data_IF_307177258511
#
_entry.id   IF_307177258511
#
_cell.length_a   1.000
_cell.length_b   1.000
_cell.length_c   1.000
_cell.angle_alpha   90.00
_cell.angle_beta   90.00
_cell.angle_gamma   90.00
#
_symmetry.space_group_name_H-M   'P 1'
#
loop_
_entity.id
_entity.type
_entity.pdbx_description
1 polymer ?
#
# COMPACT_ATOMS: atom_id res chain seq x y z
N UNK A 1 -0.44 0.52 -28.44
CA UNK A 1 -0.50 0.51 -26.89
C UNK A 1 -0.36 -0.67 -25.92
N UNK A 2 -0.95 -1.74 -26.17
CA UNK A 2 -0.92 -3.28 -25.53
C UNK A 2 1.25 -3.69 -25.59
N UNK A 3 0.81 -3.40 -27.09
CA UNK A 3 2.88 -4.07 -27.59
C UNK A 3 3.65 -2.79 -26.74
N UNK A 4 3.23 -1.88 -26.26
CA UNK A 4 4.30 -0.53 -25.81
C UNK A 4 4.64 -1.04 -24.58
N UNK A 5 3.48 -1.76 -23.81
CA UNK A 5 3.13 -1.84 -22.33
C UNK A 5 4.13 -3.31 -22.07
N UNK A 6 4.43 -4.25 -23.21
CA UNK A 6 4.36 -5.19 -22.76
C UNK A 6 5.92 -5.71 -23.20
N UNK A 7 6.63 -4.84 -24.64
CA UNK A 7 7.81 -5.17 -24.80
C UNK A 7 8.17 -3.81 -25.07
N UNK A 8 7.97 -2.44 -24.42
CA UNK A 8 8.89 -0.89 -24.82
C UNK A 8 9.44 -0.77 -23.98
N UNK A 9 10.51 -0.27 -24.42
CA UNK A 9 11.41 0.35 -23.61
C UNK A 9 11.05 1.42 -22.30
N UNK A 10 11.42 2.05 -21.45
CA UNK A 10 11.05 2.53 -20.57
C UNK A 10 11.17 3.83 -20.96
N UNK A 11 11.27 4.59 -22.23
CA UNK A 11 11.57 5.62 -22.66
C UNK A 11 10.09 5.96 -23.83
N UNK A 12 9.74 4.80 -24.19
CA UNK A 12 8.71 4.63 -24.91
C UNK A 12 7.65 4.67 -23.92
N UNK A 13 7.44 3.70 -22.64
CA UNK A 13 6.66 4.01 -21.91
C UNK A 13 6.29 5.17 -20.70
N UNK A 14 7.78 6.05 -20.70
CA UNK A 14 7.27 7.31 -20.53
C UNK A 14 6.67 8.43 -21.58
N UNK A 15 7.41 7.99 -22.67
CA UNK A 15 6.55 9.14 -23.61
C UNK A 15 4.87 9.03 -23.82
N UNK A 16 4.76 7.36 -23.58
CA UNK A 16 3.05 7.09 -23.50
C UNK A 16 2.16 7.76 -22.37
N UNK A 17 3.15 7.70 -21.34
CA UNK A 17 2.36 8.59 -20.15
C UNK A 17 1.97 9.75 -20.38
N UNK A 18 2.74 10.37 -20.64
CA UNK A 18 3.18 11.90 -21.35
C UNK A 18 1.81 12.12 -22.07
N UNK A 19 1.59 11.02 -23.08
CA UNK A 19 0.57 11.53 -23.98
C UNK A 19 -0.70 11.47 -23.74
N UNK A 20 -0.73 10.58 -22.57
CA UNK A 20 -2.33 9.90 -21.80
C UNK A 20 -2.54 11.42 -20.66
N UNK A 21 -0.96 11.85 -20.07
CA UNK A 21 -1.80 13.52 -19.41
C UNK A 21 -1.85 14.06 -19.80
N UNK A 22 -1.23 14.44 -21.28
CA UNK A 22 -1.53 15.82 -22.14
C UNK A 22 -3.11 15.80 -22.54
N UNK A 23 -3.71 14.19 -22.94
CA UNK A 23 -4.83 14.07 -23.12
C UNK A 23 -6.09 13.80 -22.32
N UNK A 24 -5.74 13.93 -21.12
CA UNK A 24 -6.68 13.74 -20.16
C UNK A 24 -6.70 15.41 -19.69
N UNK A 25 -5.78 16.20 -19.90
CA UNK A 25 -5.53 17.55 -19.52
C UNK A 25 -6.39 18.10 -20.40
N UNK A 26 -5.80 18.04 -21.26
CA UNK A 26 -6.77 18.78 -22.80
C UNK A 26 -8.41 18.20 -22.71
N UNK A 27 -9.04 17.06 -22.00
CA UNK A 27 -10.11 17.05 -21.91
C UNK A 27 -10.84 17.30 -20.73
N UNK A 28 -10.01 17.70 -19.77
CA UNK A 28 -10.83 18.45 -18.74
C UNK A 28 -10.93 19.76 -18.83
N UNK A 29 -9.82 20.25 -19.54
CA UNK A 29 -10.02 22.12 -19.93
C UNK A 29 -11.58 21.93 -20.92
N UNK A 30 -11.71 20.37 -21.73
CA UNK A 30 -12.62 20.72 -22.60
C UNK A 30 -14.44 20.68 -21.95
N UNK A 31 -13.97 20.37 -20.95
CA UNK A 31 -15.53 19.98 -19.85
C UNK A 31 -15.67 21.25 -19.09
N UNK A 32 -14.29 22.18 -18.40
CA UNK A 32 -14.47 23.11 -17.50
C UNK A 32 -14.85 24.77 -18.11
N UNK A 33 -14.64 24.08 -19.55
CA UNK A 33 -14.49 25.47 -20.18
C UNK A 33 -16.47 25.22 -20.80
N UNK A 34 -16.83 24.09 -21.00
CA UNK A 34 -18.39 23.63 -20.87
C UNK A 34 -18.98 24.14 -19.85
N UNK A 35 -19.21 23.71 -18.54
CA UNK A 35 -19.61 24.10 -17.41
C UNK A 35 -19.35 25.81 -17.17
N UNK A 36 -18.14 25.97 -17.09
CA UNK A 36 -18.57 27.72 -17.40
C UNK A 36 -19.29 28.53 -18.23
N UNK A 37 -19.39 27.86 -19.22
CA UNK A 37 -20.36 28.42 -20.23
C UNK A 37 -21.96 28.24 -19.97
N UNK A 38 -22.10 27.20 -19.08
CA UNK A 38 -23.76 26.95 -18.64
C UNK A 38 -24.16 27.70 -18.02
N UNK A 39 -23.29 28.22 -16.78
CA UNK A 39 -23.52 28.67 -15.38
C UNK A 39 -24.09 30.47 -15.93
N UNK A 40 -23.37 31.13 -17.00
CA UNK A 40 -23.06 32.48 -17.06
C UNK A 40 -24.43 32.62 -17.92
N UNK A 41 -25.36 31.88 -18.63
CA UNK A 41 -25.86 32.67 -19.58
C UNK A 41 -27.46 32.39 -19.56
N UNK A 42 -28.01 31.57 -19.13
CA UNK A 42 -29.20 30.27 -18.98
C UNK A 42 -30.41 31.03 -17.82
N UNK A 43 -30.15 32.14 -17.43
CA UNK A 43 -31.32 32.51 -15.83
C UNK A 43 -32.17 33.31 -16.95
N UNK A 44 -32.14 33.82 -18.13
CA UNK A 44 -33.74 34.92 -18.52
C UNK A 44 -34.23 34.40 -20.33
N UNK A 45 -32.95 33.22 -21.06
CA UNK A 45 -33.60 33.19 -22.40
C UNK A 45 -33.84 31.43 -22.45
N UNK A 46 -35.31 31.30 -22.17
CA UNK A 46 -35.90 29.88 -22.63
C UNK A 46 -35.38 29.27 -24.12
N UNK A 47 -34.23 29.24 -24.07
CA UNK A 47 -33.73 28.52 -25.74
C UNK A 47 -32.93 27.35 -25.24
N UNK A 48 -33.88 26.42 -24.90
CA UNK A 48 -33.13 25.19 -24.55
C UNK A 48 -32.72 24.67 -26.01
N UNK A 49 -31.21 24.57 -25.91
CA UNK A 49 -30.77 23.88 -26.81
C UNK A 49 -31.06 22.39 -27.32
N UNK A 50 -31.86 22.21 -28.49
CA UNK A 50 -32.46 20.87 -28.90
C UNK A 50 -31.43 19.55 -28.87
N UNK A 51 -30.18 20.09 -29.16
CA UNK A 51 -28.80 19.48 -29.54
C UNK A 51 -28.44 18.81 -28.26
N UNK A 52 -28.60 19.78 -26.88
CA UNK A 52 -27.99 19.63 -25.59
C UNK A 52 -29.76 18.02 -24.78
N UNK A 53 -30.69 18.18 -25.85
CA UNK A 53 -31.67 17.40 -25.47
C UNK A 53 -31.93 16.22 -26.44
N UNK A 54 -31.40 16.41 -27.51
CA UNK A 54 -31.38 15.00 -28.38
C UNK A 54 -30.07 13.87 -27.80
N UNK A 55 -29.12 14.57 -26.87
CA UNK A 55 -27.76 13.84 -26.47
C UNK A 55 -27.21 14.30 -27.74
N UNK A 56 -26.01 14.68 -27.99
CA UNK A 56 -24.77 14.79 -28.51
C UNK A 56 -24.28 13.19 -28.21
N UNK A 57 -24.56 12.25 -29.00
CA UNK A 57 -24.25 11.01 -28.84
C UNK A 57 -23.44 10.73 -29.43
N UNK A 58 -22.13 11.39 -30.16
CA UNK A 58 -20.67 11.41 -30.42
C UNK A 58 -19.57 11.91 -29.35
N UNK A 59 -20.39 12.98 -28.54
CA UNK A 59 -19.64 13.62 -27.33
C UNK A 59 -19.61 12.53 -25.68
N UNK A 60 -21.01 12.28 -25.84
CA UNK A 60 -20.89 11.49 -24.72
C UNK A 60 -20.41 9.95 -24.83
N UNK A 61 -20.31 9.53 -26.32
CA UNK A 61 -19.64 8.37 -26.80
C UNK A 61 -17.98 8.83 -26.32
N UNK A 62 -17.12 10.31 -26.94
CA UNK A 62 -15.68 10.30 -26.13
C UNK A 62 -15.62 10.53 -24.92
N UNK A 63 -16.69 11.23 -24.09
CA UNK A 63 -15.98 10.59 -22.78
C UNK A 63 -16.44 9.45 -21.94
N UNK A 64 -17.37 8.86 -22.49
CA UNK A 64 -17.56 7.05 -22.20
C UNK A 64 -16.25 6.62 -22.73
N UNK A 65 -15.25 6.69 -24.11
CA UNK A 65 -14.22 6.34 -24.40
C UNK A 65 -12.84 6.62 -23.96
N UNK A 66 -13.02 7.54 -22.86
CA UNK A 66 -11.74 7.96 -22.09
C UNK A 66 -11.84 7.49 -20.98
N UNK A 67 -13.15 7.30 -20.55
CA UNK A 67 -12.72 6.35 -18.85
C UNK A 67 -12.56 4.87 -19.23
N UNK A 68 -13.01 4.37 -20.60
CA UNK A 68 -13.09 2.57 -20.85
C UNK A 68 -11.63 2.59 -21.04
N UNK A 69 -10.59 3.98 -21.54
CA UNK A 69 -9.31 3.71 -21.98
C UNK A 69 -8.26 3.06 -21.10
N UNK A 70 -8.66 4.42 -20.12
CA UNK A 70 -7.82 4.25 -18.79
C UNK A 70 -8.18 3.34 -17.80
N UNK A 71 -9.90 2.80 -17.53
CA UNK A 71 -10.14 1.91 -16.69
C UNK A 71 -9.07 0.64 -18.06
N UNK A 72 -9.09 0.26 -18.81
CA UNK A 72 -8.38 -0.65 -19.86
C UNK A 72 -6.87 -1.44 -19.24
N UNK A 73 -6.33 0.11 -19.43
CA UNK A 73 -5.17 0.23 -19.20
C UNK A 73 -4.72 0.71 -17.44
N UNK A 74 -5.24 0.64 -16.82
CA UNK A 74 -4.97 1.18 -15.31
C UNK A 74 -4.24 0.40 -14.86
N UNK A 75 -4.12 -0.70 -14.84
CA UNK A 75 -3.06 -2.00 -14.03
C UNK A 75 -1.80 -1.90 -14.58
N UNK A 76 -1.63 -1.90 -16.13
CA UNK A 76 -0.74 -1.36 -17.00
C UNK A 76 0.26 0.09 -16.47
N UNK A 77 -0.57 1.16 -16.15
CA UNK A 77 -0.32 2.43 -15.58
C UNK A 77 0.49 2.18 -13.89
N UNK A 78 -0.55 1.71 -12.92
CA UNK A 78 -0.34 1.45 -11.45
C UNK A 78 1.40 0.54 -11.59
N UNK A 79 1.64 -0.54 -12.30
CA UNK A 79 2.76 -1.02 -12.68
C UNK A 79 4.03 -0.15 -12.97
N UNK A 80 3.71 1.11 -13.84
CA UNK A 80 4.81 2.16 -14.42
C UNK A 80 4.64 2.96 -13.22
N UNK A 81 3.30 3.04 -12.61
CA UNK A 81 4.11 4.28 -11.32
C UNK A 81 4.93 3.31 -10.38
N UNK A 82 5.30 1.77 -10.52
CA UNK A 82 5.72 1.71 -9.73
C UNK A 82 7.64 1.00 -9.84
N UNK A 83 7.59 1.17 -11.07
CA UNK A 83 8.72 0.99 -11.50
C UNK A 83 9.66 1.86 -11.05
N UNK A 84 11.24 0.91 -11.32
CA UNK A 84 12.66 1.32 -10.94
C UNK A 84 13.16 3.08 -11.40
N UNK A 85 13.10 2.93 -12.87
CA UNK A 85 12.57 4.60 -13.49
C UNK A 85 12.24 5.78 -12.59
N UNK A 86 13.11 6.70 -12.28
CA UNK A 86 12.14 8.26 -11.65
C UNK A 86 11.11 8.49 -12.70
N UNK A 87 11.71 8.89 -13.81
CA UNK A 87 10.90 9.41 -15.22
C UNK A 87 9.45 8.86 -15.11
N UNK A 88 9.76 7.66 -15.40
CA UNK A 88 8.78 6.81 -15.59
C UNK A 88 7.70 6.99 -14.87
N UNK A 89 8.21 6.55 -13.24
CA UNK A 89 7.29 6.68 -12.51
C UNK A 89 6.69 7.87 -12.05
N UNK A 90 7.29 8.69 -11.91
CA UNK A 90 6.56 10.27 -12.18
C UNK A 90 5.39 10.76 -13.52
N UNK A 91 6.03 10.06 -14.53
CA UNK A 91 5.27 10.44 -15.40
C UNK A 91 3.70 9.78 -15.44
N UNK A 92 3.79 8.10 -14.58
CA UNK A 92 2.48 7.22 -14.65
C UNK A 92 1.97 8.10 -13.23
N UNK A 93 2.54 8.18 -12.31
CA UNK A 93 1.98 8.23 -11.26
C UNK A 93 1.20 10.34 -11.20
N UNK A 94 1.62 10.82 -12.30
CA UNK A 94 0.71 12.09 -12.74
C UNK A 94 -0.81 11.88 -13.81
N UNK A 95 -0.55 10.38 -14.65
CA UNK A 95 -1.41 10.11 -15.02
C UNK A 95 -2.32 9.32 -14.13
N UNK A 96 -2.26 8.65 -12.91
CA UNK A 96 -3.07 8.13 -11.75
C UNK A 96 -3.41 9.37 -10.90
N UNK A 97 -3.00 10.05 -10.81
CA UNK A 97 -3.28 11.72 -10.11
C UNK A 97 -4.53 11.80 -10.85
N UNK A 98 -4.27 12.28 -12.17
CA UNK A 98 -5.70 12.78 -13.39
C UNK A 98 -6.61 11.99 -13.48
N UNK A 99 -6.20 10.09 -13.33
CA UNK A 99 -7.64 9.75 -13.28
C UNK A 99 -8.21 9.42 -11.92
N UNK A 100 -7.94 9.86 -11.12
CA UNK A 100 -8.66 9.98 -9.54
C UNK A 100 -9.23 11.39 -9.45
N UNK A 101 -8.68 12.33 -9.79
CA UNK A 101 -9.42 13.62 -9.96
C UNK A 101 -10.35 13.92 -10.93
N UNK A 102 -10.13 13.58 -11.89
CA UNK A 102 -11.94 13.17 -12.82
C UNK A 102 -12.85 11.96 -12.74
N UNK A 103 -12.29 11.20 -11.63
CA UNK A 103 -12.96 10.17 -11.03
C UNK A 103 -13.38 8.68 -12.13
N UNK A 104 -12.33 8.40 -12.92
CA UNK A 104 -12.40 7.74 -14.29
C UNK A 104 -11.95 6.38 -13.77
N UNK A 105 -11.82 5.87 -12.28
CA UNK A 105 -11.60 4.79 -11.98
C UNK A 105 -11.93 4.60 -10.62
N UNK A 106 -12.10 3.56 -9.90
CA UNK A 106 -12.31 3.31 -8.72
C UNK A 106 -11.47 3.64 -7.78
N UNK A 107 -11.17 4.38 -7.25
CA UNK A 107 -9.85 4.71 -5.86
C UNK A 107 -9.24 3.61 -5.51
N UNK A 108 -9.70 2.73 -4.76
CA UNK A 108 -9.65 2.33 -3.89
C UNK A 108 -8.30 0.92 -4.73
N UNK A 109 -8.52 0.91 -5.97
CA UNK A 109 -7.78 0.31 -7.21
C UNK A 109 -6.18 1.09 -7.44
N UNK A 110 -6.63 2.72 -6.93
CA UNK A 110 -5.14 3.09 -7.69
C UNK A 110 -4.97 3.14 -5.46
N UNK A 111 -5.34 3.15 -4.59
CA UNK A 111 -4.67 3.32 -3.35
C UNK A 111 -3.07 2.43 -3.04
N UNK A 112 -2.83 1.14 -3.80
CA UNK A 112 -1.69 0.21 -3.47
C UNK A 112 -0.63 1.39 -4.24
N UNK A 113 -0.81 1.83 -5.31
CA UNK A 113 0.01 2.97 -5.52
C UNK A 113 0.44 3.91 -4.82
N UNK A 114 -0.23 4.34 -4.36
CA UNK A 114 -0.39 6.19 -3.85
C UNK A 114 -0.01 5.94 -2.68
N UNK A 115 -0.06 4.48 -2.02
CA UNK A 115 0.58 4.32 -0.29
C UNK A 115 2.47 3.72 -1.00
N UNK A 116 2.28 3.34 -1.94
CA UNK A 116 3.89 2.62 -2.44
C UNK A 116 4.36 4.55 -2.67
N UNK A 117 3.71 5.26 -3.10
CA UNK A 117 4.83 6.49 -3.73
C UNK A 117 4.91 7.62 -2.83
N UNK A 118 3.91 7.49 -1.56
CA UNK A 118 4.29 8.04 -0.30
C UNK A 118 5.56 7.74 0.49
N UNK A 119 6.09 6.37 0.23
CA UNK A 119 7.08 5.74 0.58
C UNK A 119 8.49 6.13 0.10
N UNK A 120 8.54 6.94 -1.22
CA UNK A 120 9.83 7.53 -2.28
C UNK A 120 10.86 7.67 -1.39
N UNK A 121 11.70 7.97 -1.68
CA UNK A 121 13.02 9.15 -1.25
C UNK A 121 12.32 10.16 -1.47
N UNK A 122 12.22 10.11 -2.97
CA UNK A 122 11.56 11.73 -3.49
C UNK A 122 10.91 12.28 -3.11
N UNK A 123 10.99 13.38 -2.20
CA UNK A 123 10.36 13.89 -1.56
C UNK A 123 8.65 15.09 -2.40
N UNK A 124 9.59 14.93 -4.22
CA UNK A 124 8.09 15.81 -4.73
C UNK A 124 7.45 15.06 -5.09
N UNK A 125 7.69 13.44 -5.41
CA UNK A 125 6.17 12.18 -5.84
C UNK A 125 5.92 12.70 -4.30
N UNK A 126 6.52 11.94 -2.69
CA UNK A 126 5.64 11.88 -2.03
C UNK A 126 5.01 12.63 -1.32
N UNK A 127 5.43 14.27 -1.38
CA UNK A 127 4.43 15.13 -1.32
C UNK A 127 2.98 15.31 -2.44
N UNK A 128 3.39 14.54 -3.48
CA UNK A 128 1.94 14.47 -4.25
C UNK A 128 1.20 13.45 -4.05
N UNK A 129 1.64 12.54 -3.83
CA UNK A 129 1.13 11.25 -3.17
C UNK A 129 0.33 11.60 -2.11
N UNK A 130 0.63 12.54 -0.80
CA UNK A 130 0.07 12.96 0.23
C UNK A 130 -0.89 13.54 -0.27
N UNK A 131 -0.97 14.46 -0.43
CA UNK A 131 -2.24 15.43 -1.02
C UNK A 131 -2.99 14.85 -2.32
N UNK A 132 -2.54 13.80 -2.92
CA UNK A 132 -3.59 12.97 -3.72
C UNK A 132 -4.37 12.09 -3.03
N UNK A 133 -3.97 11.61 -1.91
CA UNK A 133 -4.20 10.25 -0.44
C UNK A 133 -5.03 11.33 0.16
N UNK A 134 -4.57 12.70 0.38
CA UNK A 134 -5.61 13.15 1.12
C UNK A 134 -6.93 13.78 0.73
N UNK A 135 -7.16 14.07 -0.40
CA UNK A 135 -8.17 14.21 -1.54
C UNK A 135 -9.22 13.31 -1.59
N UNK A 136 -8.76 12.01 -1.47
CA UNK A 136 -9.20 10.71 -1.94
C UNK A 136 -9.80 10.67 -0.23
N UNK A 137 -9.09 10.62 0.41
CA UNK A 137 -9.56 10.09 1.56
C UNK A 137 -10.58 11.10 2.51
N UNK A 138 -10.71 12.84 1.68
CA UNK A 138 -11.87 13.63 2.12
C UNK A 138 -13.30 13.25 1.17
N UNK A 139 -12.90 12.43 -0.31
CA UNK A 139 -13.79 12.70 -0.96
C UNK A 139 -14.82 11.17 -0.81
N UNK A 140 -13.72 9.90 -0.61
CA UNK A 140 -14.16 8.91 -0.30
C UNK A 140 -14.55 8.23 0.36
N UNK A 141 -13.88 8.54 1.92
CA UNK A 141 -13.89 8.22 3.37
C UNK A 141 -13.24 6.91 3.78
N UNK A 142 -13.90 5.93 4.52
CA UNK A 142 -13.40 4.72 4.92
C UNK A 142 -13.50 3.50 4.25
N UNK A 143 -14.29 3.34 2.96
CA UNK A 143 -14.26 2.93 1.46
C UNK A 143 -12.76 2.47 1.01
N UNK A 144 -11.84 3.33 1.31
CA UNK A 144 -10.78 3.06 0.90
C UNK A 144 -9.58 2.42 1.07
N UNK A 145 -10.15 2.33 2.90
CA UNK A 145 -8.96 1.40 3.40
C UNK A 145 -9.63 -0.33 3.68
N UNK A 146 -10.39 -0.54 2.39
CA UNK A 146 -10.67 -1.89 2.60
C UNK A 146 -9.85 -2.89 2.55
N UNK A 147 -8.48 -2.56 1.69
CA UNK A 147 -7.88 -3.59 1.32
C UNK A 147 -6.60 -2.82 1.87
N UNK A 148 -6.44 -2.44 3.02
CA UNK A 148 -4.87 -2.47 3.59
C UNK A 148 -3.77 -2.81 3.67
N UNK A 149 -4.08 -4.41 3.73
CA UNK A 149 -3.24 -4.94 3.71
C UNK A 149 -2.25 -5.63 2.05
N UNK A 150 -2.86 -5.11 1.41
CA UNK A 150 -2.65 -5.38 -0.21
C UNK A 150 -1.50 -4.04 -0.38
N UNK A 151 -1.93 -2.81 0.58
CA UNK A 151 -0.94 -1.50 0.24
C UNK A 151 -0.36 -1.52 0.77
N UNK A 152 0.02 -2.33 2.23
CA UNK A 152 1.13 -2.31 3.07
C UNK A 152 2.15 -3.67 1.87
N UNK A 153 1.71 -4.08 1.45
CA UNK A 153 2.57 -5.49 0.62
C UNK A 153 2.89 -4.74 -0.69
N UNK A 154 2.19 -3.97 -0.85
CA UNK A 154 2.60 -3.45 -2.56
C UNK A 154 3.67 -1.86 -2.36
N UNK A 155 3.60 -1.21 -1.35
CA UNK A 155 4.57 -0.50 -0.44
C UNK A 155 5.54 -1.45 -0.22
N UNK A 156 5.45 -2.41 0.57
CA UNK A 156 7.22 -3.39 0.38
C UNK A 156 7.78 -3.69 -0.43
N UNK A 157 6.71 -4.33 -1.92
CA UNK A 157 7.62 -4.50 -2.84
C UNK A 157 7.98 -3.45 -3.43
N UNK A 158 7.35 -1.71 -3.13
CA UNK A 158 8.03 -0.98 -4.45
C UNK A 158 9.40 -0.37 -3.35
N UNK A 159 9.83 -0.70 -2.17
CA UNK A 159 10.83 -0.28 -1.54
C UNK A 159 11.98 -1.57 -1.85
N UNK A 160 11.07 -2.95 -1.95
CA UNK A 160 12.48 -3.80 -2.33
C UNK A 160 12.62 -3.36 -3.67
N UNK A 161 12.21 -2.77 -4.90
CA UNK A 161 12.43 -2.61 -6.37
C UNK A 161 13.41 -1.53 -5.85
N UNK A 162 13.67 -0.82 -4.68
CA UNK A 162 14.57 0.19 -4.99
C UNK A 162 16.03 0.19 -3.88
N UNK A 163 15.74 -0.68 -2.69
CA UNK A 163 16.67 -1.02 -2.23
C UNK A 163 17.38 -2.30 -2.23
N UNK A 164 16.36 -3.31 -3.01
CA UNK A 164 16.77 -4.79 -3.20
C UNK A 164 17.03 -5.30 -1.56
N UNK A 165 17.63 -5.94 -1.17
CA UNK A 165 17.74 -6.81 0.22
C UNK A 165 17.56 -5.97 1.35
N UNK A 166 17.88 -4.78 0.91
CA UNK A 166 18.28 -3.62 2.23
C UNK A 166 17.05 -3.23 2.71
N UNK A 167 15.73 -3.55 2.52
CA UNK A 167 14.57 -2.89 2.92
C UNK A 167 14.40 -2.64 4.35
N UNK A 168 14.12 -1.33 4.80
CA UNK A 168 13.89 -0.68 6.02
C UNK A 168 12.42 -0.33 6.13
N UNK A 169 12.08 -0.80 7.11
CA UNK A 169 10.66 0.55 8.03
C UNK A 169 10.71 1.59 8.54
N UNK A 170 11.98 2.46 8.22
CA UNK A 170 12.33 3.24 9.14
C UNK A 170 13.38 4.60 8.02
N UNK A 171 13.22 5.35 7.94
CA UNK A 171 14.07 6.36 7.60
C UNK A 171 14.44 7.45 8.33
N UNK A 172 16.09 8.12 8.34
CA UNK A 172 16.20 9.03 8.84
C UNK A 172 16.01 10.54 8.28
N UNK A 173 15.11 11.12 8.89
CA UNK A 173 14.90 12.85 8.59
C UNK A 173 15.19 13.76 9.79
N UNK A 174 16.04 14.67 9.48
CA UNK A 174 16.29 15.24 10.43
C UNK A 174 16.52 15.18 11.67
N UNK A 175 17.20 13.87 12.40
CA UNK A 175 17.73 13.49 12.80
C UNK A 175 16.57 12.73 13.86
N UNK A 176 15.34 12.64 13.75
CA UNK A 176 14.36 11.81 14.39
C UNK A 176 14.32 10.44 13.08
N UNK A 177 14.56 9.32 13.52
CA UNK A 177 13.64 8.48 13.01
C UNK A 177 12.48 7.83 12.57
N UNK A 178 11.91 8.15 11.25
CA UNK A 178 10.39 8.16 11.14
C UNK A 178 9.89 7.05 10.58
N UNK A 179 8.44 6.49 10.60
CA UNK A 179 8.14 5.36 9.94
C UNK A 179 8.21 5.88 8.33
N UNK A 180 8.67 4.83 7.46
CA UNK A 180 8.39 5.13 6.14
C UNK A 180 7.06 4.98 5.36
N UNK A 181 6.03 4.35 6.47
CA UNK A 181 4.62 4.71 6.42
C UNK A 181 3.54 5.39 6.83
N UNK A 182 4.61 6.87 7.75
CA UNK A 182 4.23 7.87 8.73
C UNK A 182 3.47 8.89 7.88
N UNK A 183 3.73 8.99 6.63
CA UNK A 183 2.88 9.68 6.01
C UNK A 183 1.80 9.20 6.00
N UNK A 184 1.61 8.00 5.29
CA UNK A 184 0.28 7.06 5.07
C UNK A 184 -0.66 7.43 6.39
N UNK A 185 0.08 7.48 7.32
CA UNK A 185 -0.42 7.50 9.07
C UNK A 185 -0.62 8.79 9.13
N UNK A 186 -0.54 9.56 9.09
CA UNK A 186 -0.54 10.87 8.84
C UNK A 186 -1.80 11.48 8.70
N UNK A 187 -2.32 10.81 7.50
CA UNK A 187 -4.03 11.54 7.09
C UNK A 187 -4.36 10.15 7.40
N UNK A 188 -4.40 9.30 8.03
CA UNK A 188 -5.27 8.63 8.77
C UNK A 188 -6.21 8.34 10.21
N UNK A 189 -4.93 9.31 10.70
CA UNK A 189 -5.19 9.08 11.97
C UNK A 189 -6.37 10.08 12.66
N UNK A 190 -6.92 11.13 11.92
CA UNK A 190 -7.85 11.43 12.55
C UNK A 190 -9.45 10.76 12.65
N UNK A 191 -9.17 9.60 11.49
CA UNK A 191 -10.75 8.79 11.45
C UNK A 191 -9.96 7.79 12.62
N UNK A 192 -11.09 7.53 13.70
CA UNK A 192 -11.03 6.44 14.48
C UNK A 192 -10.69 5.13 14.19
N UNK A 193 -11.91 4.59 12.80
CA UNK A 193 -12.04 3.23 12.80
C UNK A 193 -10.62 3.27 11.75
N UNK A 194 -10.57 3.95 11.05
CA UNK A 194 -9.35 3.95 9.78
C UNK A 194 -8.08 3.64 10.69
N UNK A 195 -7.82 4.30 11.76
CA UNK A 195 -6.58 4.37 12.10
C UNK A 195 -6.65 2.83 13.02
N UNK A 196 -7.68 2.19 13.68
CA UNK A 196 -7.41 1.27 13.93
C UNK A 196 -7.30 -0.47 13.04
N UNK A 197 -8.17 0.20 11.84
CA UNK A 197 -7.66 -0.88 10.65
C UNK A 197 -6.31 -1.02 10.21
N UNK A 198 -5.68 -0.29 10.03
CA UNK A 198 -4.20 0.29 9.92
C UNK A 198 -3.70 -0.37 10.83
N UNK A 199 -3.52 -0.42 12.26
CA UNK A 199 -2.77 -1.00 13.19
C UNK A 199 -2.92 -2.41 13.27
N UNK A 200 -4.10 -3.07 12.44
CA UNK A 200 -4.76 -4.34 12.35
C UNK A 200 -3.72 -4.71 11.22
N UNK A 201 -3.83 -3.82 10.23
CA UNK A 201 -3.17 -4.50 9.08
C UNK A 201 -1.92 -4.78 9.40
N UNK A 202 -1.06 -3.99 10.16
CA UNK A 202 0.30 -4.10 10.39
C UNK A 202 0.53 -5.31 10.97
N UNK A 203 -0.73 -5.87 12.28
CA UNK A 203 -0.27 -6.75 13.38
C UNK A 203 -1.04 -7.93 12.53
N UNK A 204 -1.75 -8.07 12.21
CA UNK A 204 -2.61 -9.49 11.30
C UNK A 204 -1.47 -10.47 10.32
N UNK A 205 -0.78 -9.44 9.45
CA UNK A 205 0.55 -10.65 8.91
C UNK A 205 1.19 -11.40 9.59
N UNK A 206 1.15 -11.34 10.77
CA UNK A 206 1.72 -12.09 12.02
C UNK A 206 0.65 -13.37 12.34
N UNK A 207 -0.15 -12.95 11.91
CA UNK A 207 -1.40 -14.50 12.61
C UNK A 207 -1.37 -15.13 11.67
N UNK A 208 -0.17 -16.18 11.56
CA UNK A 208 -0.10 -17.98 10.67
C UNK A 208 -1.23 -18.71 11.36
N UNK A 209 -1.19 -19.65 10.37
CA UNK A 209 -2.19 -20.96 11.20
C UNK A 209 -1.19 -21.94 10.74
N UNK A 210 -0.70 -22.79 11.72
CA UNK A 210 0.29 -23.25 11.43
C UNK A 210 0.00 -25.00 10.43
N UNK A 211 -1.81 -25.19 10.78
CA UNK A 211 -2.22 -26.27 9.72
C UNK A 211 -2.38 -26.04 8.22
N UNK A 212 -2.07 -24.95 7.64
CA UNK A 212 -2.22 -24.06 6.55
C UNK A 212 -1.07 -23.26 5.48
N UNK A 213 -0.43 -22.97 6.92
CA UNK A 213 1.15 -22.06 6.58
C UNK A 213 2.01 -22.97 6.03
N UNK A 214 2.73 -22.58 4.86
CA UNK A 214 3.85 -22.42 4.24
C UNK A 214 5.24 -22.46 4.56
N UNK A 215 6.05 -22.92 4.76
CA UNK A 215 7.38 -22.21 4.87
C UNK A 215 7.57 -21.19 3.79
N UNK A 216 7.22 -21.02 2.41
CA UNK A 216 7.41 -20.24 2.05
C UNK A 216 6.36 -19.02 1.66
N UNK A 217 5.31 -18.87 2.26
CA UNK A 217 4.66 -17.97 2.48
C UNK A 217 4.83 -16.80 3.60
N UNK A 218 6.07 -17.68 4.46
CA UNK A 218 6.31 -16.30 5.58
C UNK A 218 7.57 -15.64 5.02
N UNK A 219 7.12 -14.46 4.79
CA UNK A 219 8.19 -13.59 4.24
C UNK A 219 8.94 -12.63 5.27
N UNK A 220 10.05 -13.41 5.87
CA UNK A 220 10.36 -12.18 7.34
C UNK A 220 10.84 -11.13 7.14
N UNK A 221 11.42 -10.45 5.65
CA UNK A 221 11.76 -9.46 5.33
C UNK A 221 10.38 -8.63 5.51
N UNK A 222 9.53 -9.14 5.12
CA UNK A 222 8.22 -8.34 5.01
C UNK A 222 7.71 -8.01 6.44
N UNK A 223 7.75 -8.96 7.39
CA UNK A 223 7.69 -9.14 8.60
C UNK A 223 8.41 -7.80 9.75
N UNK A 224 9.61 -7.59 8.91
CA UNK A 224 10.36 -6.93 9.58
C UNK A 224 10.24 -5.65 9.51
N UNK A 225 9.63 -5.29 7.69
CA UNK A 225 9.45 -3.66 7.78
C UNK A 225 8.36 -3.70 8.41
N UNK A 226 7.40 -4.69 8.42
CA UNK A 226 6.18 -3.98 9.19
C UNK A 226 6.13 -3.65 10.57
N UNK A 227 7.47 -4.37 11.22
CA UNK A 227 7.38 -4.30 12.54
C UNK A 227 8.62 -2.98 13.05
N UNK A 228 9.15 -2.64 12.06
CA UNK A 228 10.17 -1.19 12.25
C UNK A 228 9.05 -0.22 11.74
N UNK A 229 8.08 -0.48 11.06
CA UNK A 229 7.40 0.90 10.98
C UNK A 229 6.44 0.51 12.16
N UNK A 230 5.76 -0.35 12.92
CA UNK A 230 4.75 -0.24 13.94
C UNK A 230 6.02 0.61 15.32
N UNK A 231 7.25 0.08 15.47
CA UNK A 231 8.14 1.09 16.50
C UNK A 231 8.33 2.59 16.04
N UNK A 232 8.86 2.95 14.94
CA UNK A 232 8.51 3.84 14.23
C UNK A 232 7.67 5.19 14.13
N UNK A 233 6.50 4.71 14.30
CA UNK A 233 4.94 5.57 14.19
C UNK A 233 4.92 6.34 15.47
N UNK A 234 4.50 7.46 15.55
CA UNK A 234 4.16 8.22 16.33
C UNK A 234 2.88 8.23 16.95
N UNK A 235 2.89 7.58 17.54
CA UNK A 235 1.57 6.84 18.48
C UNK A 235 1.72 8.32 19.47
N UNK A 236 0.05 9.10 19.28
CA UNK A 236 -0.14 9.92 20.19
C UNK A 236 -1.04 9.93 21.62
N UNK A 237 -1.67 8.44 21.22
CA UNK A 237 -2.71 7.53 22.72
C UNK A 237 -2.37 6.96 23.27
N UNK A 238 -2.86 6.60 24.65
CA UNK A 238 -2.32 5.05 25.20
C UNK A 238 -3.43 4.42 24.57
N UNK A 239 -4.33 4.76 24.01
CA UNK A 239 -5.04 3.68 23.18
C UNK A 239 -5.00 3.24 22.52
N UNK A 240 -4.23 3.80 21.12
CA UNK A 240 -3.61 3.33 20.08
C UNK A 240 -3.04 2.49 20.06
N UNK A 241 -2.04 2.26 21.54
CA UNK A 241 -0.88 1.49 22.21
C UNK A 241 -1.33 0.19 23.02
N UNK A 242 -2.52 0.72 23.17
CA UNK A 242 -3.28 -0.54 24.03
C UNK A 242 -3.91 -1.65 23.10
N UNK A 243 -4.61 -0.48 21.65
CA UNK A 243 -5.08 -1.77 20.91
C UNK A 243 -3.96 -2.66 20.03
N UNK A 244 -2.69 -2.26 19.91
CA UNK A 244 -1.45 -2.99 19.22
C UNK A 244 -1.49 -3.79 20.17
N UNK A 245 -0.85 -3.29 21.45
CA UNK A 245 -0.41 -4.41 22.28
C UNK A 245 -1.74 -5.41 22.26
N UNK A 246 -3.07 -5.26 22.61
CA UNK A 246 -3.84 -6.53 22.65
C UNK A 246 -4.30 -7.04 21.15
N UNK A 247 -3.86 -7.08 19.77
CA UNK A 247 -4.25 -7.33 18.90
C UNK A 247 -2.75 -8.47 18.66
N UNK A 248 -1.26 -8.03 19.20
CA UNK A 248 -0.22 -8.98 19.35
C UNK A 248 -0.35 -10.10 20.35
N UNK A 249 -0.94 -10.03 21.61
CA UNK A 249 -1.41 -10.95 22.73
C UNK A 249 -2.09 -11.79 22.37
N UNK A 250 -3.20 -11.87 21.30
CA UNK A 250 -4.07 -12.67 21.03
C UNK A 250 -2.95 -13.19 19.87
N UNK A 251 -2.67 -12.73 19.12
CA UNK A 251 -1.50 -13.71 18.26
C UNK A 251 -0.82 -14.68 19.09
N UNK A 252 -0.63 -13.82 20.13
CA UNK A 252 0.75 -14.89 20.89
C UNK A 252 0.60 -15.53 21.42
N UNK A 253 -0.70 -15.99 22.15
CA UNK A 253 -1.55 -16.78 23.09
C UNK A 253 -2.15 -17.72 21.98
N UNK A 254 -2.93 -17.38 20.52
CA UNK A 254 -2.79 -18.79 19.84
C UNK A 254 -2.23 -19.05 18.76
N UNK A 255 -0.99 -18.67 18.07
CA UNK A 255 -0.07 -19.18 17.75
C UNK A 255 1.40 -19.61 18.25
N UNK A 256 1.35 -18.96 19.83
CA UNK A 256 2.56 -18.79 20.70
C UNK A 256 2.05 -20.47 21.18
N UNK A 257 1.04 -20.83 21.78
CA UNK A 257 0.61 -22.18 22.19
C UNK A 257 1.09 -23.51 21.01
N UNK A 258 0.25 -23.11 19.72
CA UNK A 258 0.14 -24.24 18.74
C UNK A 258 1.84 -24.46 18.31
N UNK A 259 2.37 -23.66 18.30
CA UNK A 259 3.69 -23.19 17.76
C UNK A 259 4.91 -23.98 18.96
N UNK A 260 4.55 -23.71 20.28
CA UNK A 260 5.60 -24.92 21.45
C UNK A 260 5.23 -25.82 21.38
N UNK A 261 4.12 -26.30 21.19
CA UNK A 261 3.30 -28.32 21.29
C UNK A 261 4.46 -28.39 20.20
N UNK A 262 4.21 -27.75 19.10
CA UNK A 262 4.50 -28.09 17.37
C UNK A 262 6.36 -28.41 17.60
N UNK A 263 7.01 -27.94 18.02
CA UNK A 263 8.58 -27.58 18.58
C UNK A 263 8.66 -28.51 19.37
N UNK A 264 8.03 -29.26 20.68
CA UNK A 264 8.47 -30.03 21.70
C UNK A 264 7.93 -30.83 20.74
N UNK A 265 6.75 -31.55 19.95
CA UNK A 265 6.79 -32.62 19.28
C UNK A 265 7.99 -32.96 17.79
N UNK A 266 8.49 -32.20 17.37
CA UNK A 266 9.72 -31.80 16.33
C UNK A 266 11.10 -32.42 17.23
N UNK A 267 10.74 -31.50 18.48
CA UNK A 267 12.44 -32.36 19.44
C UNK A 267 12.03 -33.78 19.93
N UNK A 268 11.04 -34.14 19.99
CA UNK A 268 10.49 -35.68 20.56
C UNK A 268 11.30 -36.69 19.35
N UNK A 269 10.49 -35.72 17.81
CA UNK A 269 10.74 -37.07 16.93
C UNK A 269 12.35 -36.74 16.51
N UNK A 270 13.50 -36.07 17.37
CA UNK A 270 14.74 -36.31 17.03
C UNK A 270 15.23 -35.08 15.72
N UNK A 271 14.14 -34.34 15.26
CA UNK A 271 14.55 -34.20 13.94
C UNK A 271 15.08 -32.10 14.69
N UNK A 272 15.10 -31.68 15.67
CA UNK A 272 15.88 -30.62 16.99
C UNK A 272 16.99 -31.21 17.11
N UNK A 273 17.77 -31.89 16.18
CA UNK A 273 19.65 -32.15 17.00
C UNK A 273 20.04 -30.58 16.70
N UNK A 274 20.84 -29.79 17.27
CA UNK A 274 22.05 -29.17 16.81
C UNK A 274 23.17 -29.97 16.21
N UNK A 275 22.77 -29.67 14.81
CA UNK A 275 23.85 -29.80 14.08
C UNK A 275 25.30 -29.22 14.27
N UNK A 276 26.44 -30.10 15.34
CA UNK A 276 27.87 -29.08 14.71
C UNK A 276 28.67 -29.71 13.46
N UNK A 277 27.67 -30.54 12.88
CA UNK A 277 28.55 -30.81 10.93
C UNK A 277 27.72 -30.50 9.88
N UNK A 278 28.30 -29.23 9.26
CA UNK A 278 28.15 -28.95 7.72
C UNK A 278 27.94 -30.01 7.23
N UNK A 279 26.34 -30.97 6.92
CA UNK A 279 26.28 -31.40 6.00
C UNK A 279 24.78 -31.14 5.23
N UNK A 280 25.17 -30.61 3.88
CA UNK A 280 24.09 -30.73 2.61
C UNK A 280 23.03 -30.01 2.86
N UNK A 281 22.82 -28.61 2.07
CA UNK A 281 22.13 -27.74 2.36
C UNK A 281 20.82 -28.54 1.50
N UNK A 282 20.90 -29.68 1.25
CA UNK A 282 19.36 -29.89 0.23
C UNK A 282 18.11 -30.53 1.20
N UNK A 283 18.62 -30.90 2.14
CA UNK A 283 17.53 -32.24 3.68
C UNK A 283 17.13 -30.97 4.65
N UNK A 284 17.46 -29.77 4.25
CA UNK A 284 16.29 -29.34 5.70
C UNK A 284 14.68 -29.46 5.28
N UNK A 285 14.76 -30.39 6.57
CA UNK A 285 13.11 -31.00 6.85
C UNK A 285 12.35 -29.63 6.74
N UNK A 286 11.40 -29.71 5.83
CA UNK A 286 10.29 -28.54 5.76
C UNK A 286 9.61 -28.21 6.38
N UNK A 287 9.45 -28.92 8.01
CA UNK A 287 8.50 -28.88 8.70
C UNK A 287 9.89 -28.40 9.91
N UNK A 288 10.87 -28.59 9.77
CA UNK A 288 12.08 -27.75 10.65
C UNK A 288 11.92 -26.32 9.70
N UNK A 289 12.17 -25.80 8.85
CA UNK A 289 12.28 -24.37 8.65
C UNK A 289 11.15 -23.71 8.36
N UNK A 290 9.40 -24.82 8.61
CA UNK A 290 8.29 -23.80 9.05
C UNK A 290 8.42 -23.38 10.68
N UNK A 291 9.04 -24.54 11.09
CA UNK A 291 8.54 -23.62 12.56
C UNK A 291 9.85 -23.03 13.35
N UNK A 292 11.62 -22.80 12.23
CA UNK A 292 12.16 -21.89 12.23
C UNK A 292 11.68 -20.14 11.84
N UNK A 293 11.01 -20.41 10.87
CA UNK A 293 10.56 -19.16 10.20
C UNK A 293 9.45 -18.77 11.22
N UNK A 294 8.71 -19.81 11.77
CA UNK A 294 7.39 -19.25 12.83
C UNK A 294 8.05 -18.47 14.33
N UNK A 295 8.97 -19.37 14.31
CA UNK A 295 9.64 -19.23 15.65
C UNK A 295 9.98 -17.46 15.67
N UNK A 296 10.91 -16.82 14.32
CA UNK A 296 11.39 -16.04 14.29
C UNK A 296 10.54 -14.90 14.08
N UNK A 297 9.58 -15.10 13.14
CA UNK A 297 8.14 -14.45 13.21
C UNK A 297 7.62 -13.88 14.70
N UNK A 298 7.42 -14.88 15.48
CA UNK A 298 6.89 -14.79 17.17
C UNK A 298 8.01 -14.01 17.81
N UNK A 299 9.38 -14.07 17.13
CA UNK A 299 10.34 -13.39 18.61
C UNK A 299 10.35 -11.81 18.16
N UNK A 300 10.22 -11.66 16.66
CA UNK A 300 9.72 -10.18 15.92
C UNK A 300 8.33 -9.74 16.50
N UNK A 301 7.42 -9.87 17.15
CA UNK A 301 6.22 -9.60 17.38
C UNK A 301 6.48 -9.75 18.67
N UNK A 302 7.20 -10.32 19.60
CA UNK A 302 7.24 -10.17 21.10
C UNK A 302 8.28 -9.21 21.17
N UNK A 303 9.61 -9.15 20.41
CA UNK A 303 9.99 -7.80 20.32
C UNK A 303 9.64 -6.32 20.27
N UNK A 304 9.26 -6.52 19.48
CA UNK A 304 8.05 -5.19 18.96
C UNK A 304 6.86 -4.82 19.93
N UNK A 305 6.32 -5.50 20.91
CA UNK A 305 5.73 -5.87 21.91
C UNK A 305 6.55 -4.94 23.07
N UNK A 306 7.43 -5.35 23.05
CA UNK A 306 8.08 -5.08 24.70
C UNK A 306 9.00 -3.75 24.58
N UNK A 307 9.27 -3.43 23.13
CA UNK A 307 10.07 -1.90 22.87
C UNK A 307 8.47 -1.33 22.65
N UNK A 308 7.43 -1.45 22.75
CA UNK A 308 6.36 -0.02 22.80
C UNK A 308 5.97 0.06 24.29
N UNK A 309 5.81 -1.12 24.57
CA UNK A 309 5.42 -1.16 26.23
C UNK A 309 6.69 -0.34 26.99
N UNK A 310 8.06 -0.62 26.51
CA UNK A 310 8.82 0.34 27.34
C UNK A 310 8.64 1.36 26.80
N UNK A 311 8.54 2.09 25.51
CA UNK A 311 8.70 3.41 25.10
C UNK A 311 7.32 4.46 25.73
N UNK A 312 6.80 3.57 25.86
CA UNK A 312 5.08 4.41 26.54
C UNK A 312 5.16 4.18 27.99
N UNK A 313 5.78 3.32 28.62
CA UNK A 313 5.89 3.49 29.83
C UNK A 313 4.23 2.84 30.24
N UNK A 314 3.67 1.82 29.58
CA UNK A 314 2.13 0.97 30.15
C UNK A 314 2.76 0.53 31.44
N UNK A 315 1.62 0.45 32.28
CA UNK A 315 1.43 0.20 33.32
C UNK A 315 1.33 -1.65 33.09
N UNK A 316 1.77 -2.39 33.90
CA UNK A 316 1.38 -4.28 33.53
C UNK A 316 0.09 -4.62 34.12
N UNK A 317 -0.39 -3.72 34.48
CA UNK A 317 -1.73 -3.82 35.26
C UNK A 317 -2.92 -4.08 34.48
#
# INVERSE_FOLDING_TARGET
>A
MDKIFEEGTIELKTQLMRVYQEFLSAEEKRIDKREGSSTGSVMYTKDIDINTLLGDTEEYAELGVNGSLMQRYLKKILKCALAESEDLRYAAFEVVSAIIHQGLAHPVLCMPAIVAAETSPDLILRNKAFYLHKYAHDKYGSLLYSQMNEYLSTSYQYQKILYGSQVQGKHMCDAKMDAVLGVTFSVMKDKKKARFDFFSALIKPFSFDLKTTTADEIDIDYLKYLAENVVSLDLSTTEEVLHMVYIMDRILMTLGADLLSYVHFLKKQGIVVPSEDEQDEDDIDTDFTLAAKLSLALCILMYMKNLLVELYDIPDE
#
